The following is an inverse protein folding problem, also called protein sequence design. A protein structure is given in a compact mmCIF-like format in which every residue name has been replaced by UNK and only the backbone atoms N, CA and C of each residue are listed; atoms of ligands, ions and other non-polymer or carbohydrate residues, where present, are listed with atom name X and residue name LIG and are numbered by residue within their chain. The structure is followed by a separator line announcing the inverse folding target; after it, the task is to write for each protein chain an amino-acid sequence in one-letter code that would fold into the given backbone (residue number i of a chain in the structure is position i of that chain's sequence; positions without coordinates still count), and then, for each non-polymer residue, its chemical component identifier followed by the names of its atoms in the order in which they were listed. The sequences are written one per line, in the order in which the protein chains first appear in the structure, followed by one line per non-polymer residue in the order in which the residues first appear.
data_IF_798096736413
#
_entry.id   IF_798096736413
#
_cell.length_a   1.000
_cell.length_b   1.000
_cell.length_c   1.000
_cell.angle_alpha   90.00
_cell.angle_beta   90.00
_cell.angle_gamma   90.00
#
_symmetry.space_group_name_H-M   'P 1'
#
loop_
_entity.id
_entity.type
_entity.pdbx_description
1 polymer ?
#
# COMPACT_ATOMS: atom_id res chain seq x y z
N UNK A 1 -13.33 -4.83 13.32
CA UNK A 1 -11.68 -4.50 14.13
C UNK A 1 -11.99 -2.94 14.47
N UNK A 2 -12.41 -2.54 15.80
CA UNK A 2 -12.24 -1.56 16.69
C UNK A 2 -11.09 -0.54 16.82
N UNK A 3 -10.51 -0.02 15.63
CA UNK A 3 -9.28 0.48 15.56
C UNK A 3 -9.28 1.59 15.50
N UNK A 4 -8.76 2.54 16.68
CA UNK A 4 -9.16 4.04 16.18
C UNK A 4 -8.02 4.61 15.04
N UNK A 5 -8.56 5.62 15.03
CA UNK A 5 -8.19 6.97 13.65
C UNK A 5 -7.27 7.96 13.96
N UNK A 6 -6.83 8.30 15.58
CA UNK A 6 -6.89 9.55 16.06
C UNK A 6 -5.03 9.54 15.23
N UNK A 7 -4.26 8.86 15.39
CA UNK A 7 -3.11 8.92 14.61
C UNK A 7 -3.19 9.16 12.84
N UNK A 8 -3.82 8.93 12.47
CA UNK A 8 -4.07 8.94 10.84
C UNK A 8 -5.27 10.01 10.75
N UNK A 9 -6.12 10.98 11.48
CA UNK A 9 -6.84 11.68 11.43
C UNK A 9 -6.41 12.30 9.88
N UNK A 10 -5.56 13.36 10.48
CA UNK A 10 -4.95 14.52 9.80
C UNK A 10 -4.15 13.84 8.26
N UNK A 11 -3.93 12.33 8.22
CA UNK A 11 -3.47 11.90 7.07
C UNK A 11 -4.35 11.96 5.61
N UNK A 12 -3.90 12.82 4.44
CA UNK A 12 -4.78 12.56 3.53
C UNK A 12 -5.18 11.52 2.97
N UNK A 13 -6.30 11.91 2.58
CA UNK A 13 -7.07 10.67 2.32
C UNK A 13 -6.73 10.04 0.57
N UNK A 14 -6.42 11.24 -0.35
CA UNK A 14 -6.08 10.94 -1.92
C UNK A 14 -5.42 11.83 -2.03
N UNK A 15 -4.51 11.52 -2.90
CA UNK A 15 -3.34 12.51 -3.99
C UNK A 15 -3.39 11.91 -5.06
N UNK A 16 -3.31 13.07 -5.78
CA UNK A 16 -3.89 12.79 -7.64
C UNK A 16 -2.13 13.17 -7.91
N UNK A 17 -1.33 11.91 -8.95
CA UNK A 17 -0.26 12.34 -9.12
C UNK A 17 -0.40 12.14 -10.63
N UNK A 18 0.59 12.97 -11.63
CA UNK A 18 0.39 12.90 -13.05
C UNK A 18 1.93 12.07 -13.29
N UNK A 19 1.81 11.58 -14.18
CA UNK A 19 3.56 10.81 -14.25
C UNK A 19 3.73 11.40 -16.32
N UNK A 20 4.95 11.33 -16.44
CA UNK A 20 5.10 11.54 -18.20
C UNK A 20 4.81 10.48 -18.66
N UNK A 21 4.50 9.90 -19.81
CA UNK A 21 3.70 8.97 -20.64
C UNK A 21 5.74 8.10 -20.44
N UNK A 22 6.60 8.39 -20.98
CA UNK A 22 8.10 8.31 -21.27
C UNK A 22 8.65 7.69 -20.05
N UNK A 23 8.40 7.59 -18.43
CA UNK A 23 8.79 6.99 -17.57
C UNK A 23 8.50 6.19 -17.56
N UNK A 24 9.19 5.31 -16.79
CA UNK A 24 8.59 3.63 -16.47
C UNK A 24 7.80 3.54 -15.09
N UNK A 25 7.15 3.07 -14.80
CA UNK A 25 6.06 2.85 -13.51
C UNK A 25 6.02 1.90 -13.39
N UNK A 26 6.34 1.39 -11.89
CA UNK A 26 6.71 0.11 -11.24
C UNK A 26 5.37 0.36 -10.11
N UNK A 27 4.80 -0.94 -9.99
CA UNK A 27 3.64 -1.11 -8.81
C UNK A 27 4.24 -2.46 -8.07
N UNK A 28 4.42 -2.06 -6.77
CA UNK A 28 4.56 -3.26 -5.74
C UNK A 28 3.51 -3.64 -4.64
N UNK A 29 3.21 -4.41 -4.69
CA UNK A 29 2.49 -5.27 -3.46
C UNK A 29 2.91 -5.15 -1.95
N UNK A 30 2.53 -5.95 -1.10
CA UNK A 30 2.85 -6.15 0.25
C UNK A 30 4.49 -6.58 -0.11
N UNK A 31 5.13 -5.62 0.97
CA UNK A 31 6.78 -6.52 1.12
C UNK A 31 6.92 -7.16 2.87
N UNK A 32 6.10 -6.72 3.73
CA UNK A 32 5.75 -7.42 4.85
C UNK A 32 7.41 -7.29 5.86
N UNK A 33 8.37 -6.42 5.51
CA UNK A 33 9.44 -5.98 5.96
C UNK A 33 10.83 -6.96 5.07
N UNK A 34 9.89 -7.07 4.28
CA UNK A 34 11.33 -8.39 3.23
C UNK A 34 12.25 -7.58 2.88
N UNK A 35 13.56 -6.50 2.66
CA UNK A 35 14.32 -5.86 1.90
C UNK A 35 15.06 -6.69 1.09
N UNK A 36 15.48 -7.57 1.20
CA UNK A 36 15.66 -8.81 0.19
C UNK A 36 14.68 -8.86 -0.87
N UNK A 37 13.46 -9.17 -1.20
CA UNK A 37 13.03 -9.47 -1.82
C UNK A 37 12.34 -7.97 -2.73
N UNK A 38 12.28 -7.37 -1.93
CA UNK A 38 12.17 -6.05 -3.15
C UNK A 38 13.39 -5.57 -3.66
N UNK A 39 14.70 -5.59 -3.14
CA UNK A 39 15.80 -5.36 -3.59
C UNK A 39 16.00 -6.78 -5.12
N UNK A 40 15.79 -7.87 -4.99
CA UNK A 40 15.61 -9.00 -5.62
C UNK A 40 14.07 -8.38 -6.99
N UNK A 41 13.17 -8.05 -6.45
CA UNK A 41 12.01 -7.75 -7.67
C UNK A 41 12.54 -6.17 -8.31
N UNK A 42 13.25 -5.60 -8.06
CA UNK A 42 14.15 -4.25 -8.61
C UNK A 42 15.19 -4.67 -9.29
N UNK A 43 15.97 -5.47 -8.85
CA UNK A 43 16.89 -5.97 -9.59
C UNK A 43 16.91 -6.83 -10.95
N UNK A 44 15.74 -7.60 -10.87
CA UNK A 44 15.36 -7.88 -12.07
C UNK A 44 14.71 -7.06 -13.36
N UNK A 45 14.06 -6.21 -12.85
CA UNK A 45 13.90 -5.12 -14.23
C UNK A 45 14.86 -4.17 -14.60
N UNK A 46 15.88 -4.31 -13.59
CA UNK A 46 17.33 -3.46 -13.27
C UNK A 46 16.53 -1.61 -13.68
N UNK A 47 15.91 -1.43 -12.51
CA UNK A 47 14.99 -0.36 -12.31
C UNK A 47 16.29 0.69 -11.28
N UNK A 48 16.02 1.62 -12.02
CA UNK A 48 16.48 3.21 -11.88
C UNK A 48 16.07 4.31 -11.01
N UNK A 49 16.37 4.62 -9.69
CA UNK A 49 15.70 5.50 -9.01
C UNK A 49 15.73 6.83 -9.61
N UNK A 50 16.57 7.19 -10.48
CA UNK A 50 16.83 8.45 -11.44
C UNK A 50 15.41 8.31 -12.53
N UNK A 51 15.38 7.35 -12.90
CA UNK A 51 14.60 7.05 -14.25
C UNK A 51 13.05 6.58 -14.47
N UNK A 52 13.05 5.32 -13.08
CA UNK A 52 11.69 5.27 -12.86
C UNK A 52 10.73 5.56 -11.78
N UNK A 53 9.70 5.24 -11.54
CA UNK A 53 8.71 5.09 -10.45
C UNK A 53 8.74 4.44 -9.87
N UNK A 54 8.49 4.46 -8.66
CA UNK A 54 7.97 2.80 -7.78
C UNK A 54 6.82 3.37 -7.08
N UNK A 55 5.42 3.04 -7.09
CA UNK A 55 4.70 2.94 -6.04
C UNK A 55 4.32 1.55 -5.32
N UNK A 56 4.25 1.59 -3.55
CA UNK A 56 4.47 0.60 -2.82
C UNK A 56 3.11 0.81 -2.05
N UNK A 57 2.37 -0.19 -1.83
CA UNK A 57 0.87 -0.07 -1.92
C UNK A 57 -0.05 -0.72 -0.28
N UNK A 58 0.96 -0.02 0.37
CA UNK A 58 1.15 -0.66 1.68
C UNK A 58 1.77 -1.78 2.28
N UNK A 59 1.30 -1.92 3.63
CA UNK A 59 2.34 -3.29 4.29
C UNK A 59 3.70 -3.46 3.70
N UNK A 60 4.59 -2.59 4.15
CA UNK A 60 5.95 -3.06 3.92
C UNK A 60 6.26 -3.16 5.30
N UNK A 61 5.86 -2.66 6.20
CA UNK A 61 6.21 -2.80 7.40
C UNK A 61 6.17 -4.07 8.36
N UNK A 62 6.26 -4.40 9.67
CA UNK A 62 5.72 -6.00 9.97
C UNK A 62 6.14 -7.01 9.30
N UNK A 63 6.00 -8.12 10.45
CA UNK A 63 6.46 -9.70 10.19
C UNK A 63 8.08 -10.29 9.94
N UNK A 64 8.49 -9.14 8.80
CA UNK A 64 10.70 -9.47 8.58
C UNK A 64 10.94 -7.75 9.73
N UNK A 65 11.95 -9.06 10.23
CA UNK A 65 13.21 -7.88 10.51
C UNK A 65 14.11 -7.07 10.19
N UNK A 66 13.75 -6.68 8.94
CA UNK A 66 14.59 -5.47 8.44
C UNK A 66 13.75 -4.46 7.81
N UNK A 67 12.25 -4.52 8.47
CA UNK A 67 11.37 -3.59 7.72
C UNK A 67 12.06 -2.00 8.15
N UNK A 68 12.43 -1.86 9.30
CA UNK A 68 13.41 -0.66 9.20
C UNK A 68 13.93 0.13 7.86
N UNK A 69 15.15 -1.57 7.74
CA UNK A 69 16.35 -1.28 6.67
C UNK A 69 15.36 -1.40 5.51
N UNK A 70 14.62 -1.58 5.45
CA UNK A 70 13.23 -1.74 4.27
C UNK A 70 12.57 -0.30 3.88
N UNK A 71 12.11 0.70 5.10
CA UNK A 71 11.51 1.80 5.01
C UNK A 71 12.74 3.08 5.03
N UNK A 72 13.92 2.96 5.14
CA UNK A 72 14.49 3.51 4.79
C UNK A 72 15.64 3.39 3.12
N UNK A 73 15.67 2.42 2.48
CA UNK A 73 15.55 1.78 1.41
C UNK A 73 14.62 2.61 0.58
N UNK A 74 13.15 2.55 0.68
CA UNK A 74 12.21 2.93 0.26
C UNK A 74 12.17 4.39 -0.04
N UNK A 75 12.53 4.95 0.92
CA UNK A 75 12.89 6.49 0.95
C UNK A 75 13.97 6.98 0.25
N UNK A 76 15.29 6.08 0.32
CA UNK A 76 16.37 6.37 -0.63
C UNK A 76 16.38 6.07 -1.76
N UNK A 77 15.30 5.34 -2.14
CA UNK A 77 15.17 5.21 -3.97
C UNK A 77 13.98 6.32 -4.25
N UNK A 78 13.16 6.80 -3.40
CA UNK A 78 12.11 7.97 -3.46
C UNK A 78 10.61 7.14 -4.27
N UNK A 79 10.84 6.30 -3.16
CA UNK A 79 9.49 5.31 -3.42
C UNK A 79 8.05 6.21 -3.10
N UNK A 80 7.04 6.23 -4.16
CA UNK A 80 5.76 6.70 -3.62
C UNK A 80 4.99 5.72 -2.96
N UNK A 81 4.79 5.82 -1.18
CA UNK A 81 4.27 4.95 -0.53
C UNK A 81 2.60 5.68 -0.12
N UNK A 82 1.97 4.52 -0.08
CA UNK A 82 0.68 4.60 0.89
C UNK A 82 0.40 3.69 1.69
N UNK A 83 -0.73 4.38 2.72
CA UNK A 83 -0.28 3.73 4.06
C UNK A 83 -1.27 1.99 3.75
N UNK A 84 -0.51 0.58 4.38
CA UNK A 84 -1.76 -0.31 4.81
C UNK A 84 -2.07 -0.47 5.99
N UNK A 85 -2.81 -1.37 6.16
CA UNK A 85 -3.22 -1.57 8.03
C UNK A 85 -2.46 -1.97 8.48
N UNK A 86 -1.23 -2.38 8.33
CA UNK A 86 -0.01 -2.71 9.44
C UNK A 86 0.72 -1.68 9.44
N UNK A 87 0.97 -0.61 8.76
CA UNK A 87 1.23 1.07 9.06
C UNK A 87 0.00 1.84 10.10
N UNK A 88 -1.28 1.50 9.45
CA UNK A 88 -2.03 1.97 10.65
C UNK A 88 -2.47 1.42 12.02
N UNK A 89 -2.06 -0.02 12.26
CA UNK A 89 -1.68 -0.58 13.83
C UNK A 89 -0.67 0.32 14.32
N UNK A 90 0.57 0.26 13.49
CA UNK A 90 1.96 0.75 13.71
C UNK A 90 1.99 2.22 14.71
N UNK A 91 0.96 3.13 13.51
CA UNK A 91 0.76 4.55 14.12
C UNK A 91 -0.27 4.79 15.14
N UNK A 92 -1.38 3.96 15.10
CA UNK A 92 -2.08 3.88 16.22
C UNK A 92 -1.86 3.18 17.70
N UNK A 93 -0.79 2.81 18.04
CA UNK A 93 0.10 2.03 18.61
C UNK A 93 0.91 3.03 19.16
N UNK A 94 1.75 3.68 18.53
CA UNK A 94 3.01 4.41 18.98
C UNK A 94 2.56 5.94 19.13
N UNK A 95 1.96 6.35 18.54
CA UNK A 95 1.19 7.71 18.49
C UNK A 95 -0.45 7.74 19.77
N UNK A 96 -0.96 7.07 19.78
CA UNK A 96 -2.57 7.18 20.38
C UNK A 96 -2.14 6.20 21.73
N UNK A 97 -1.49 5.72 22.15
CA UNK A 97 -1.35 4.92 23.39
C UNK A 97 -2.38 3.77 23.28
N UNK A 98 -3.17 3.22 22.85
CA UNK A 98 -4.13 2.39 21.61
C UNK A 98 -3.71 0.82 22.36
N UNK A 99 -4.05 0.41 23.32
CA UNK A 99 -3.31 -0.62 24.12
C UNK A 99 -4.11 -2.07 22.79
N UNK A 100 -5.25 -1.82 22.42
CA UNK A 100 -5.70 -2.75 21.59
C UNK A 100 -5.08 -2.86 20.62
N UNK A 101 -4.76 -1.47 19.48
CA UNK A 101 -3.80 -1.52 18.59
C UNK A 101 -2.70 -2.11 18.37
N UNK A 102 -2.08 -2.27 19.62
CA UNK A 102 -0.74 -2.62 20.45
C UNK A 102 -0.54 -3.76 20.46
N UNK A 103 -1.58 -4.67 21.34
CA UNK A 103 -1.62 -6.14 20.73
C UNK A 103 -1.58 -6.84 19.51
N UNK A 104 -2.84 -6.47 19.22
CA UNK A 104 -2.83 -6.40 17.32
C UNK A 104 -1.68 -6.19 16.85
N UNK A 105 -0.99 -5.27 16.60
CA UNK A 105 0.27 -4.84 16.12
C UNK A 105 0.94 -6.16 16.23
N UNK A 106 1.53 -6.12 17.68
CA UNK A 106 2.95 -7.11 18.11
C UNK A 106 2.02 -8.79 17.78
N UNK A 107 1.20 -8.58 18.05
CA UNK A 107 0.60 -10.20 17.32
C UNK A 107 0.83 -10.51 15.97
N UNK A 108 0.64 -8.93 15.14
CA UNK A 108 0.95 -9.11 13.85
C UNK A 108 1.91 -8.90 12.70
N UNK A 109 3.19 -8.88 14.03
CA UNK A 109 4.19 -8.63 13.57
C UNK A 109 5.33 -7.55 13.87
N UNK A 110 4.08 -6.74 14.45
CA UNK A 110 5.33 -5.61 14.90
C UNK A 110 6.44 -5.35 16.29
N UNK A 111 6.44 -7.03 16.20
CA UNK A 111 7.58 -7.44 17.07
C UNK A 111 9.59 -6.47 16.79
N UNK A 112 9.68 -6.36 15.58
CA UNK A 112 10.63 -5.20 15.03
C UNK A 112 11.05 -4.41 15.76
N UNK A 113 10.40 -3.56 16.15
CA UNK A 113 10.18 -2.53 16.76
C UNK A 113 11.00 -2.01 17.60
N UNK A 114 11.06 -3.37 18.60
CA UNK A 114 12.29 -3.67 19.68
C UNK A 114 13.68 -3.48 19.38
N UNK A 115 14.21 -3.65 17.89
CA UNK A 115 15.40 -4.26 17.64
C UNK A 115 15.50 -2.00 17.55
N UNK A 116 14.62 -0.95 17.32
CA UNK A 116 14.98 -0.13 16.55
C UNK A 116 15.03 0.84 17.17
N UNK A 117 15.43 1.82 17.36
CA UNK A 117 15.42 2.91 18.57
C UNK A 117 14.10 3.99 18.39
N UNK A 118 13.88 4.56 19.90
CA UNK A 118 12.47 5.39 19.94
C UNK A 118 12.54 6.77 18.72
N UNK A 119 13.81 7.26 19.14
CA UNK A 119 14.23 8.41 17.88
C UNK A 119 13.74 7.93 16.72
N UNK A 120 14.24 6.70 16.18
CA UNK A 120 14.57 5.92 14.87
C UNK A 120 12.84 5.81 14.64
N UNK A 121 11.93 5.52 15.51
CA UNK A 121 10.67 5.29 15.25
C UNK A 121 9.77 6.41 15.10
N UNK A 122 10.23 7.20 16.17
CA UNK A 122 9.60 8.77 15.88
C UNK A 122 9.53 9.39 14.29
N UNK A 123 10.91 9.44 14.18
CA UNK A 123 11.03 9.97 12.84
C UNK A 123 10.55 9.14 11.90
N UNK A 124 10.04 7.72 11.74
CA UNK A 124 9.30 6.63 10.92
C UNK A 124 8.00 7.29 11.08
N UNK A 125 7.08 7.73 12.05
CA UNK A 125 6.44 7.48 12.34
C UNK A 125 5.79 8.76 11.76
N UNK A 126 6.66 10.22 11.93
CA UNK A 126 6.51 11.33 10.91
C UNK A 126 6.16 11.55 9.59
N UNK A 127 7.41 10.54 8.57
CA UNK A 127 7.45 10.33 7.75
C UNK A 127 5.94 9.51 7.04
N UNK A 128 5.53 8.47 8.14
CA UNK A 128 4.39 7.60 7.68
C UNK A 128 2.97 8.26 7.84
N UNK A 129 3.18 9.59 8.29
CA UNK A 129 2.03 10.63 8.64
C UNK A 129 1.45 11.68 7.05
N UNK A 130 3.20 11.75 6.52
CA UNK A 130 2.82 12.46 5.42
C UNK A 130 2.09 11.85 4.07
N UNK A 131 2.57 9.94 4.44
CA UNK A 131 1.82 9.51 3.47
C UNK A 131 0.34 9.19 2.82
N UNK A 132 -0.45 9.73 1.64
CA UNK A 132 -1.87 8.98 1.60
C UNK A 132 -2.40 8.12 1.85
N UNK A 133 -3.59 7.94 1.78
CA UNK A 133 -4.38 6.31 2.31
C UNK A 133 -4.63 5.99 0.72
N UNK A 134 -4.59 6.85 -0.50
CA UNK A 134 -5.03 6.29 -1.58
C UNK A 134 -4.09 7.46 -2.67
N UNK A 135 -3.99 6.90 -4.19
CA UNK A 135 -3.72 8.04 -5.24
C UNK A 135 -4.39 7.95 -6.07
N UNK A 136 -4.95 8.44 -7.25
CA UNK A 136 -5.01 8.76 -8.11
C UNK A 136 -4.11 9.17 -9.01
N UNK A 137 -3.13 8.00 -10.19
CA UNK A 137 -2.54 8.18 -11.10
C UNK A 137 -2.80 8.76 -12.24
N UNK A 138 -2.45 9.44 -13.04
CA UNK A 138 -2.52 9.82 -14.73
C UNK A 138 -1.62 9.59 -15.08
N UNK A 139 -1.67 8.30 -15.89
CA UNK A 139 -0.50 8.12 -16.85
C UNK A 139 -0.80 7.10 -17.99
N UNK A 140 0.30 7.41 -19.33
CA UNK A 140 -0.70 6.97 -20.61
C UNK A 140 -1.61 6.89 -20.92
N UNK A 141 -2.64 8.04 -20.02
CA UNK A 141 -4.26 8.56 -20.67
C UNK A 141 -4.90 7.45 -20.12
N UNK A 142 -4.33 6.72 -18.97
CA UNK A 142 -5.21 6.18 -18.27
C UNK A 142 -5.36 6.56 -16.75
N UNK A 143 -6.79 6.77 -15.77
CA UNK A 143 -6.89 7.42 -14.55
C UNK A 143 -6.78 5.86 -13.74
N UNK A 144 -6.02 6.03 -13.06
CA UNK A 144 -5.48 4.44 -12.06
C UNK A 144 -5.99 4.73 -10.67
N UNK A 145 -6.70 3.87 -9.94
CA UNK A 145 -6.37 3.67 -8.84
C UNK A 145 -5.35 2.95 -7.64
N UNK A 146 -5.11 3.65 -6.98
CA UNK A 146 -3.76 2.63 -6.00
C UNK A 146 -4.41 2.84 -4.98
N UNK A 147 -4.53 1.97 -3.86
CA UNK A 147 -4.75 1.79 -2.58
C UNK A 147 -4.58 0.57 -2.06
N UNK A 148 -4.14 0.73 -0.80
CA UNK A 148 -3.91 -0.47 0.08
C UNK A 148 -5.26 -2.14 -0.05
N UNK A 149 -6.44 -1.82 -0.05
CA UNK A 149 -7.70 -2.17 -0.52
C UNK A 149 -8.36 -1.40 -0.96
N UNK A 150 -9.83 -1.64 -1.53
CA UNK A 150 -10.74 -1.08 -1.56
C UNK A 150 -12.17 -1.54 -0.83
N UNK A 151 -13.33 -1.08 -0.50
CA UNK A 151 -14.67 -1.48 -0.47
C UNK A 151 -15.55 -1.35 -1.69
N UNK A 152 -16.21 -2.47 -1.60
CA UNK A 152 -17.00 -3.09 -2.82
C UNK A 152 -17.72 -1.11 -2.75
N UNK A 153 -18.33 -1.04 -4.47
CA UNK A 153 -18.57 0.10 -5.00
C UNK A 153 -18.05 1.69 -4.41
N UNK A 154 -16.42 1.29 -3.85
CA UNK A 154 -15.86 2.66 -4.60
C UNK A 154 -16.03 3.50 -4.81
N UNK A 155 -16.30 4.77 -4.97
CA UNK A 155 -15.88 5.99 -5.73
C UNK A 155 -14.87 6.77 -5.94
N UNK A 156 -13.78 6.64 -6.58
CA UNK A 156 -12.72 7.49 -6.73
C UNK A 156 -12.64 9.22 -6.91
N UNK A 157 -13.61 9.32 -7.54
CA UNK A 157 -14.18 10.71 -7.85
C UNK A 157 -14.99 11.14 -5.98
N UNK A 158 -15.56 10.68 -5.23
CA UNK A 158 -16.35 11.14 -4.59
C UNK A 158 -15.85 10.74 -3.02
N UNK A 159 -15.10 10.99 -2.56
CA UNK A 159 -14.52 10.27 -1.37
C UNK A 159 -15.71 11.02 -0.32
N UNK A 160 -16.29 9.66 0.61
CA UNK A 160 -17.15 10.19 2.22
C UNK A 160 -16.24 11.33 2.65
N UNK A 161 -17.05 12.45 4.19
CA UNK A 161 -16.83 12.91 4.55
C UNK A 161 -15.75 12.33 6.10
N UNK A 162 -16.48 10.58 6.46
CA UNK A 162 -16.40 10.44 7.47
C UNK A 162 -14.62 9.62 7.26
N UNK A 163 -14.11 10.17 7.91
CA UNK A 163 -12.66 9.24 7.83
C UNK A 163 -12.35 8.27 8.08
N UNK A 164 -13.04 7.68 9.24
CA UNK A 164 -13.36 5.99 9.69
C UNK A 164 -13.80 5.74 8.25
N UNK A 165 -14.81 5.91 7.84
CA UNK A 165 -15.07 4.75 6.56
C UNK A 165 -14.39 5.26 5.39
N UNK A 166 -13.41 5.96 5.49
CA UNK A 166 -12.39 5.68 4.21
C UNK A 166 -11.07 5.00 4.91
N UNK A 167 -10.61 4.71 5.94
CA UNK A 167 -9.83 4.27 6.87
C UNK A 167 -10.34 2.26 6.64
N UNK A 168 -11.40 2.48 7.23
CA UNK A 168 -12.19 1.13 7.20
C UNK A 168 -12.45 0.51 5.44
N UNK A 169 -12.49 1.05 4.12
CA UNK A 169 -12.48 0.92 3.13
C UNK A 169 -10.99 0.91 2.51
N UNK A 170 -10.62 1.96 2.99
CA UNK A 170 -9.13 1.67 1.62
C UNK A 170 -7.77 0.78 2.64
N UNK A 171 -8.22 0.57 4.12
CA UNK A 171 -7.08 -0.62 4.49
C UNK A 171 -7.60 -1.53 5.06
N UNK A 172 -8.79 -2.25 5.39
CA UNK A 172 -9.52 -3.07 6.08
C UNK A 172 -10.18 -3.84 5.27
N UNK A 173 -11.08 -3.39 4.04
CA UNK A 173 -11.82 -3.95 3.56
C UNK A 173 -11.45 -5.50 2.83
N UNK A 174 -12.10 -6.15 2.79
CA UNK A 174 -12.20 -7.82 2.23
C UNK A 174 -13.05 -8.51 1.50
N UNK A 175 -14.00 -7.28 1.29
CA UNK A 175 -15.13 -8.34 0.78
C UNK A 175 -15.43 -8.34 -0.70
N UNK A 176 -14.65 -7.26 -1.01
CA UNK A 176 -14.76 -7.40 -2.87
C UNK A 176 -13.70 -8.72 -3.43
N UNK A 177 -12.62 -9.10 -2.46
CA UNK A 177 -12.13 -10.65 -2.76
C UNK A 177 -12.92 -11.88 -2.57
N UNK A 178 -13.31 -11.98 -1.02
CA UNK A 178 -14.05 -12.52 -0.29
C UNK A 178 -15.55 -13.11 -1.21
N UNK A 179 -16.23 -12.30 -1.73
CA UNK A 179 -17.50 -12.19 -2.07
C UNK A 179 -17.31 -12.70 -3.53
N UNK A 180 -15.96 -12.41 -4.54
CA UNK A 180 -15.91 -12.54 -6.12
C UNK A 180 -16.76 -11.78 -6.73
N UNK A 181 -17.46 -10.82 -6.39
CA UNK A 181 -18.20 -9.59 -6.53
C UNK A 181 -17.58 -8.91 -8.07
N UNK A 182 -17.70 -9.33 -9.30
CA UNK A 182 -17.72 -8.54 -9.98
C UNK A 182 -18.24 -6.69 -9.92
N UNK A 183 -17.33 -6.07 -9.39
CA UNK A 183 -17.85 -4.57 -8.99
C UNK A 183 -17.08 -3.38 -10.23
N UNK A 184 -17.52 -3.02 -10.54
CA UNK A 184 -16.69 -1.86 -10.90
C UNK A 184 -16.52 -0.98 -10.55
N UNK A 185 -15.45 -0.33 -10.14
CA UNK A 185 -14.95 1.13 -9.79
C UNK A 185 -14.97 2.40 -10.28
N UNK A 186 -15.38 3.18 -10.01
CA UNK A 186 -16.42 4.31 -10.56
C UNK A 186 -15.42 5.06 -10.40
N UNK A 187 -14.34 6.56 -11.35
CA UNK A 187 -14.18 7.10 -11.77
C UNK A 187 -12.70 6.92 -11.91
N UNK A 188 -11.92 5.52 -11.93
CA UNK A 188 -10.66 5.15 -12.73
C UNK A 188 -10.94 4.40 -13.66
N UNK A 189 -10.33 4.04 -14.67
CA UNK A 189 -10.21 2.94 -15.99
C UNK A 189 -10.02 1.25 -14.93
N UNK A 190 -8.85 1.77 -14.25
CA UNK A 190 -9.09 0.50 -13.23
C UNK A 190 -8.16 0.73 -12.14
N UNK A 191 -7.84 -0.12 -11.48
CA UNK A 191 -7.20 -0.29 -10.07
C UNK A 191 -6.58 -1.22 -9.50
N UNK A 192 -5.22 -0.64 -8.40
CA UNK A 192 -4.46 -1.77 -7.92
C UNK A 192 -4.39 -1.76 -7.09
N UNK A 193 -4.23 -2.97 -6.43
CA UNK A 193 -4.14 -3.27 -4.51
C UNK A 193 -3.26 -4.11 -3.98
N UNK A 194 -3.09 -4.71 -2.34
CA UNK A 194 -2.71 -5.57 -2.01
C UNK A 194 -3.82 -6.34 -1.19
N UNK A 195 -2.91 -6.75 0.13
CA UNK A 195 -4.23 -6.39 1.19
C UNK A 195 -4.62 -8.16 1.37
N UNK A 196 -5.14 -8.50 0.25
CA UNK A 196 -5.50 -9.49 0.40
C UNK A 196 -4.72 -10.57 -0.56
N UNK A 197 -4.05 -11.52 0.27
CA UNK A 197 -2.98 -12.98 -0.18
C UNK A 197 -3.93 -13.67 -0.67
N UNK A 198 -2.77 -13.75 -2.34
CA UNK A 198 -2.98 -14.59 -3.18
C UNK A 198 -2.03 -15.78 -3.87
N UNK A 199 -2.09 -16.20 -4.16
CA UNK A 199 -1.34 -17.60 -5.02
C UNK A 199 -0.36 -16.64 -6.15
N UNK A 200 -1.49 -15.67 -6.94
CA UNK A 200 -1.10 -15.18 -8.01
C UNK A 200 -2.13 -13.88 -8.60
N UNK A 201 -1.39 -12.68 -8.80
CA UNK A 201 -2.36 -11.76 -9.50
C UNK A 201 -3.54 -12.28 -9.97
N UNK A 202 -5.00 -11.46 -9.21
CA UNK A 202 -5.92 -11.74 -10.31
C UNK A 202 -6.79 -10.45 -10.10
N UNK A 203 -7.89 -10.57 -11.72
CA UNK A 203 -8.49 -8.99 -11.68
C UNK A 203 -9.91 -9.64 -11.13
N UNK A 204 -10.56 -8.60 -10.36
CA UNK A 204 -12.03 -8.53 -9.72
C UNK A 204 -12.89 -7.44 -10.47
N UNK A 205 -13.62 -7.61 -11.71
CA UNK A 205 -14.17 -5.99 -12.47
C UNK A 205 -12.84 -5.36 -13.23
N UNK A 206 -12.71 -4.50 -13.04
CA UNK A 206 -11.11 -3.34 -13.47
C UNK A 206 -10.51 -3.28 -12.17
N UNK A 207 -10.53 -3.96 -10.84
CA UNK A 207 -9.43 -4.06 -9.86
C UNK A 207 -8.21 -5.47 -10.04
N UNK A 208 -7.47 -4.83 -9.67
CA UNK A 208 -6.25 -5.70 -9.82
C UNK A 208 -5.41 -5.89 -8.56
N UNK A 209 -5.59 -7.65 -7.96
CA UNK A 209 -4.96 -7.78 -6.83
C UNK A 209 -3.89 -8.26 -6.93
N UNK A 210 -2.92 -8.08 -6.17
CA UNK A 210 -1.71 -8.28 -6.12
C UNK A 210 -0.65 -8.54 -5.05
N UNK A 211 -1.16 -8.86 -3.89
CA UNK A 211 -0.67 -9.05 -2.93
C UNK A 211 -0.62 -10.85 -2.82
N UNK A 212 1.03 -11.13 -3.20
CA UNK A 212 1.30 -12.40 -3.67
C UNK A 212 2.57 -12.96 -2.05
N UNK A 213 2.41 -12.10 -1.24
CA UNK A 213 4.24 -12.52 -0.41
C UNK A 213 3.54 -13.37 0.83
N UNK A 214 2.15 -13.26 1.27
CA UNK A 214 2.23 -14.02 2.36
C UNK A 214 2.18 -15.05 2.25
N UNK A 215 2.15 -16.00 1.59
CA UNK A 215 2.00 -17.53 1.57
C UNK A 215 3.28 -18.39 1.07
N UNK A 216 4.31 -17.72 1.48
CA UNK A 216 5.46 -18.16 1.00
C UNK A 216 5.90 -17.75 -0.08
N UNK A 217 5.58 -16.92 -1.07
CA UNK A 217 5.12 -16.42 -2.45
C UNK A 217 6.39 -15.53 -2.09
N UNK A 218 6.50 -14.46 -3.49
CA UNK A 218 6.96 -13.29 -3.71
C UNK A 218 6.62 -12.22 -3.88
N UNK A 219 6.81 -10.85 -3.46
CA UNK A 219 5.87 -9.93 -3.68
C UNK A 219 5.77 -9.36 -5.02
N UNK A 220 4.86 -9.36 -5.69
CA UNK A 220 4.58 -8.87 -7.29
C UNK A 220 4.91 -7.08 -7.31
N UNK A 221 6.34 -7.18 -8.45
CA UNK A 221 6.05 -6.52 -8.94
C UNK A 221 5.49 -6.13 -10.50
N UNK A 222 4.75 -5.02 -10.65
CA UNK A 222 3.96 -4.81 -12.20
C UNK A 222 5.23 -3.50 -12.63
N UNK A 223 5.26 -3.62 -13.83
CA UNK A 223 5.48 -3.14 -14.99
C UNK A 223 4.23 -2.39 -15.14
N UNK A 224 3.67 -1.02 -14.95
CA UNK A 224 2.32 -0.43 -15.30
C UNK A 224 1.86 0.13 -16.70
N UNK A 225 3.32 0.21 -17.92
CA UNK A 225 2.88 -0.44 -19.14
C UNK A 225 2.61 -1.77 -19.66
N UNK A 226 2.74 -2.70 -19.27
CA UNK A 226 2.44 -3.72 -19.52
C UNK A 226 1.54 -4.48 -19.05
N UNK A 227 1.01 -3.87 -17.83
CA UNK A 227 -0.23 -3.92 -17.82
C UNK A 227 -1.82 -3.45 -18.40
N UNK A 228 -1.33 -2.33 -19.22
CA UNK A 228 -2.05 -1.18 -19.57
C UNK A 228 -2.33 -1.84 -20.88
N UNK A 229 -1.10 -2.29 -21.33
CA UNK A 229 -1.24 -3.02 -22.97
C UNK A 229 -2.17 -4.62 -22.67
N UNK A 230 -2.29 -5.24 -21.54
CA UNK A 230 -3.72 -6.11 -21.33
C UNK A 230 -4.62 -5.95 -22.01
N UNK A 231 -4.79 -4.48 -21.36
CA UNK A 231 -6.54 -3.84 -21.44
C UNK A 231 -6.63 -3.29 -23.05
N UNK A 232 -5.91 -2.94 -24.00
CA UNK A 232 -6.27 -2.74 -25.20
C UNK A 232 -6.71 -4.14 -26.20
#
# INVERSE_FOLDING_TARGET
LDIGINAIQAVSSKQAIFINDECRVFVIGDLDGDLPALKNALNNVNFDPERDTLFCLGDFVDRGDKTYDLFTYLQAIRACMILGNHEHLMLESLLSNDKAAFNLWTDNGGNWHKSVSSEKLSVMCDELLTKPLSIVLEYRGYIIGLSHTFAQSWDWENYPDDKSLIVQSLLWDREVVKQNKVVKSHGVDFSIHGHNSTKAPFWVGNSYHIDTNYYGGKPTLLELSEVIATLD
#
